data_IF_294162415179
#
_entry.id   IF_294162415179
#
_cell.length_a   1.000
_cell.length_b   1.000
_cell.length_c   1.000
_cell.angle_alpha   90.00
_cell.angle_beta   90.00
_cell.angle_gamma   90.00
#
_symmetry.space_group_name_H-M   'P 1'
#
loop_
_entity.id
_entity.type
_entity.pdbx_description
1 polymer ?
#
# COMPACT_ATOMS: atom_id res chain seq x y z
N UNK A 1 5.28 7.70 11.39
CA UNK A 1 4.31 8.71 11.55
C UNK A 1 3.70 9.01 13.19
N UNK A 2 2.52 8.95 13.24
CA UNK A 2 2.26 9.46 14.79
C UNK A 2 2.34 7.92 15.58
N UNK A 3 1.56 7.27 15.17
CA UNK A 3 1.17 5.47 16.01
C UNK A 3 2.62 5.60 15.95
N UNK A 4 3.78 5.33 15.08
CA UNK A 4 4.88 4.93 15.40
C UNK A 4 5.24 5.51 17.12
N UNK A 5 5.26 6.58 16.69
CA UNK A 5 5.76 7.88 18.04
C UNK A 5 5.31 7.47 19.45
N UNK A 6 3.00 7.75 19.42
CA UNK A 6 2.75 6.97 19.76
C UNK A 6 3.23 5.34 21.53
N UNK A 7 3.64 4.83 20.26
CA UNK A 7 4.17 3.59 21.16
C UNK A 7 5.20 3.44 20.66
N UNK A 8 5.93 4.10 20.81
CA UNK A 8 7.69 4.52 21.31
C UNK A 8 7.59 5.19 22.67
N UNK A 9 6.66 6.38 22.79
CA UNK A 9 6.60 7.03 24.18
C UNK A 9 5.69 6.22 25.19
N UNK A 10 4.91 5.00 24.68
CA UNK A 10 4.11 4.47 25.50
C UNK A 10 2.43 5.09 25.98
N UNK A 11 2.30 5.98 24.60
CA UNK A 11 1.02 6.59 24.47
C UNK A 11 0.04 5.25 24.67
N UNK A 12 0.61 4.38 23.56
CA UNK A 12 -0.35 3.54 22.89
C UNK A 12 0.25 1.84 22.85
N UNK A 13 -0.54 0.85 23.31
CA UNK A 13 -0.32 -0.32 23.22
C UNK A 13 0.19 -1.25 22.30
N UNK A 14 -0.34 -0.36 20.88
CA UNK A 14 -0.56 -1.78 19.73
C UNK A 14 -0.17 -0.44 19.21
N UNK A 15 -0.19 -0.85 17.74
CA UNK A 15 -0.37 0.14 16.72
C UNK A 15 -0.29 -0.80 15.06
N UNK A 16 -1.63 -0.38 14.72
CA UNK A 16 -1.80 -0.90 13.15
C UNK A 16 -1.02 -0.28 12.13
N UNK A 17 0.14 -0.94 11.49
CA UNK A 17 0.82 0.47 10.38
C UNK A 17 1.00 -0.04 9.21
N UNK A 18 0.86 0.45 7.97
CA UNK A 18 1.39 0.06 6.80
C UNK A 18 3.23 0.66 6.52
N UNK A 19 3.69 -0.73 5.79
CA UNK A 19 4.81 -0.18 5.43
C UNK A 19 5.99 -0.47 6.28
N UNK A 20 7.69 -0.55 5.88
CA UNK A 20 8.84 -1.34 6.51
C UNK A 20 8.73 -0.30 7.78
N UNK A 21 9.12 -0.63 9.10
CA UNK A 21 9.09 -0.12 10.27
C UNK A 21 10.43 -0.24 10.93
N UNK A 22 11.82 0.17 11.35
CA UNK A 22 12.76 -0.31 12.05
C UNK A 22 12.00 -0.30 13.46
N UNK A 23 11.20 -0.85 13.88
CA UNK A 23 10.61 -1.73 15.19
C UNK A 23 11.32 -2.64 15.81
N UNK A 24 12.30 -2.78 16.81
CA UNK A 24 13.18 -3.70 17.26
C UNK A 24 12.35 -4.51 18.01
N UNK A 25 10.72 -4.83 18.79
CA UNK A 25 10.03 -5.10 19.77
C UNK A 25 8.84 -6.18 19.21
N UNK A 26 8.39 -6.38 19.39
CA UNK A 26 7.10 -7.40 18.75
C UNK A 26 6.21 -6.83 17.79
N UNK A 27 6.54 -7.05 16.53
CA UNK A 27 5.86 -7.03 15.09
C UNK A 27 5.39 -7.85 14.79
N UNK A 28 4.66 -8.10 14.08
CA UNK A 28 3.46 -9.14 13.70
C UNK A 28 2.96 -8.80 12.23
N UNK A 29 3.30 -9.77 11.28
CA UNK A 29 2.60 -9.47 9.74
C UNK A 29 1.74 -9.44 9.84
N UNK A 30 0.16 -8.75 9.68
CA UNK A 30 -0.83 -9.05 8.98
C UNK A 30 -1.14 -9.48 7.64
N UNK A 31 -0.96 -8.94 6.74
CA UNK A 31 -0.88 -8.87 5.05
C UNK A 31 0.24 -8.11 4.42
N UNK A 32 0.37 -9.08 3.12
CA UNK A 32 1.43 -8.79 2.20
C UNK A 32 0.51 -8.18 1.55
N UNK A 33 -0.01 -7.20 0.69
CA UNK A 33 -0.26 -6.81 -0.47
C UNK A 33 0.49 -6.42 -1.54
N UNK A 34 0.10 -7.14 -2.95
CA UNK A 34 0.73 -6.68 -4.49
C UNK A 34 0.31 -5.29 -4.62
N UNK A 35 1.37 -4.52 -4.90
CA UNK A 35 1.01 -3.25 -5.38
C UNK A 35 1.00 -3.52 -7.07
N UNK A 36 -0.27 -2.87 -7.98
CA UNK A 36 -0.26 -2.88 -8.96
C UNK A 36 -0.83 -1.38 -9.76
N UNK A 37 -0.24 -1.42 -11.22
CA UNK A 37 -0.61 -0.51 -12.06
C UNK A 37 -1.88 -1.04 -12.39
N UNK A 38 -2.67 0.16 -12.52
CA UNK A 38 -4.31 0.20 -13.38
C UNK A 38 -4.10 0.95 -14.15
N UNK A 39 -4.81 0.79 -15.23
CA UNK A 39 -5.68 1.76 -16.22
C UNK A 39 -6.74 0.63 -17.08
N UNK A 40 -7.60 1.35 -17.73
CA UNK A 40 -8.52 1.25 -18.40
C UNK A 40 -8.14 0.60 -19.21
N UNK A 41 -9.29 -0.91 -19.93
CA UNK A 41 -9.19 -1.96 -20.46
C UNK A 41 -8.04 -1.38 -22.25
N UNK A 42 -9.00 -0.66 -22.48
CA UNK A 42 -8.83 0.23 -23.49
C UNK A 42 -7.57 1.13 -24.13
N UNK A 43 -6.86 1.05 -22.41
CA UNK A 43 -5.57 1.85 -22.95
C UNK A 43 -4.28 0.93 -22.41
N UNK A 44 -4.68 -0.66 -22.12
CA UNK A 44 -3.76 -1.73 -21.94
C UNK A 44 -2.75 -1.44 -22.87
N UNK A 45 -2.58 -1.56 -23.94
CA UNK A 45 -1.50 -1.78 -24.67
C UNK A 45 -1.10 -0.35 -25.22
N UNK A 46 -1.13 0.66 -24.37
CA UNK A 46 -0.56 2.00 -24.68
C UNK A 46 0.63 2.68 -23.87
N UNK A 47 1.48 3.02 -24.44
CA UNK A 47 2.50 3.52 -23.57
C UNK A 47 2.15 4.60 -22.23
N UNK A 48 2.90 4.06 -21.32
CA UNK A 48 2.55 4.88 -19.68
C UNK A 48 2.97 6.62 -19.94
N UNK A 49 3.93 6.70 -20.81
CA UNK A 49 3.86 7.87 -21.21
C UNK A 49 3.30 8.60 -21.72
N UNK A 50 2.47 8.16 -22.75
CA UNK A 50 1.35 9.04 -23.22
C UNK A 50 0.40 9.22 -22.59
N UNK A 51 0.12 8.26 -21.68
CA UNK A 51 -0.85 8.50 -20.45
C UNK A 51 -1.11 9.19 -19.07
N UNK A 52 -1.63 9.88 -19.04
CA UNK A 52 -1.77 10.59 -17.68
C UNK A 52 -0.96 9.57 -16.58
N UNK A 53 -0.50 9.99 -15.32
CA UNK A 53 -0.31 9.57 -14.04
C UNK A 53 -1.39 9.93 -13.01
N UNK A 54 -2.40 9.26 -12.70
CA UNK A 54 -3.26 10.00 -11.83
C UNK A 54 -2.70 9.51 -10.26
N UNK A 55 -2.14 10.63 -9.46
CA UNK A 55 -1.48 10.19 -8.33
C UNK A 55 -2.41 10.13 -6.78
N UNK A 56 -2.01 9.78 -6.08
CA UNK A 56 -2.81 9.91 -4.64
C UNK A 56 -1.87 10.39 -3.81
N UNK A 57 -2.15 11.26 -2.85
CA UNK A 57 -1.77 11.64 -1.34
C UNK A 57 -1.57 10.30 -0.88
N UNK A 58 -0.64 9.69 0.05
CA UNK A 58 -0.09 8.54 0.65
C UNK A 58 1.32 8.81 2.07
N UNK A 59 1.18 8.08 2.63
CA UNK A 59 2.72 8.14 2.99
C UNK A 59 3.48 8.23 2.47
N UNK A 60 4.51 8.58 3.50
CA UNK A 60 6.04 10.13 2.53
C UNK A 60 7.10 8.08 1.87
N UNK A 61 6.70 6.78 2.76
CA UNK A 61 7.95 5.85 2.59
C UNK A 61 7.05 4.76 1.19
N UNK A 62 5.84 4.55 1.53
CA UNK A 62 4.80 4.07 0.31
C UNK A 62 5.33 5.16 -1.57
N UNK A 63 4.75 6.51 -1.02
CA UNK A 63 5.49 7.67 -2.36
C UNK A 63 6.66 7.33 -2.57
N UNK A 64 7.57 7.32 -1.84
CA UNK A 64 9.16 6.90 -2.46
C UNK A 64 9.53 5.79 -3.25
N UNK A 65 8.93 4.46 -2.84
CA UNK A 65 8.57 3.35 -3.58
C UNK A 65 7.93 3.43 -4.92
N UNK A 66 6.93 4.49 -4.78
CA UNK A 66 6.29 4.29 -6.46
C UNK A 66 7.46 5.15 -7.15
N UNK A 67 7.78 6.41 -6.67
CA UNK A 67 8.57 7.16 -7.30
C UNK A 67 9.50 6.63 -7.73
N UNK A 68 10.50 5.15 -6.73
CA UNK A 68 11.64 4.45 -7.37
C UNK A 68 11.36 3.66 -8.89
N UNK A 69 10.17 2.81 -8.75
CA UNK A 69 9.63 2.09 -9.36
C UNK A 69 9.02 3.07 -10.70
N UNK A 70 8.50 4.18 -10.48
CA UNK A 70 8.62 4.74 -12.05
C UNK A 70 9.94 5.43 -12.46
N UNK A 71 11.36 5.73 -11.45
CA UNK A 71 12.11 5.59 -12.09
C UNK A 71 12.59 4.86 -12.78
N UNK A 72 12.57 3.39 -12.31
CA UNK A 72 12.81 2.42 -12.65
C UNK A 72 12.38 1.45 -14.17
N UNK A 73 11.42 2.05 -14.38
CA UNK A 73 10.53 1.91 -15.58
C UNK A 73 10.59 2.58 -16.17
N UNK A 74 11.20 3.90 -16.36
CA UNK A 74 10.89 5.37 -16.85
C UNK A 74 9.69 5.97 -17.36
N UNK A 75 8.97 5.99 -16.12
CA UNK A 75 8.17 6.70 -16.13
C UNK A 75 7.96 8.03 -15.01
N UNK A 76 9.64 8.20 -15.07
CA UNK A 76 9.95 9.26 -13.84
C UNK A 76 9.92 10.79 -14.15
N UNK A 77 9.26 10.94 -16.08
CA UNK A 77 8.32 11.93 -16.04
C UNK A 77 7.25 11.46 -16.87
N UNK A 78 6.32 10.94 -16.05
CA UNK A 78 5.18 10.65 -16.56
C UNK A 78 4.20 12.10 -15.88
N UNK A 79 3.89 12.61 -16.65
CA UNK A 79 3.04 13.74 -16.01
C UNK A 79 1.97 13.68 -15.18
N UNK A 80 2.19 13.73 -13.81
CA UNK A 80 0.75 13.43 -13.03
C UNK A 80 -0.27 14.87 -13.30
N UNK A 81 -1.26 14.73 -13.73
CA UNK A 81 -2.22 15.32 -13.92
C UNK A 81 -3.13 16.02 -12.24
N UNK A 82 -3.44 15.04 -11.76
CA UNK A 82 -4.62 15.04 -10.91
C UNK A 82 -3.52 14.10 -9.45
N UNK A 83 -3.68 15.03 -8.28
CA UNK A 83 -3.85 14.35 -7.23
C UNK A 83 -4.88 13.92 -6.57
N UNK A 84 -5.44 12.93 -6.05
CA UNK A 84 -6.68 12.72 -4.85
C UNK A 84 -6.36 11.60 -3.83
N UNK A 85 -7.13 11.77 -3.04
CA UNK A 85 -7.04 11.40 -1.29
C UNK A 85 -7.58 10.17 -1.52
N UNK A 86 -8.76 9.95 -2.33
CA UNK A 86 -10.14 8.95 -2.25
C UNK A 86 -9.63 8.09 -3.00
N UNK A 87 -9.37 6.78 -2.94
CA UNK A 87 -9.45 5.27 -4.13
C UNK A 87 -10.28 5.29 -4.93
N UNK A 88 -11.85 5.09 -4.11
CA UNK A 88 -12.85 5.15 -5.16
C UNK A 88 -12.69 6.22 -6.54
N UNK A 89 -12.39 7.51 -5.99
CA UNK A 89 -12.75 8.14 -6.68
C UNK A 89 -11.43 8.50 -8.05
N UNK A 90 -10.11 7.69 -7.45
CA UNK A 90 -8.98 7.61 -8.52
C UNK A 90 -9.61 6.40 -9.24
N UNK A 91 -9.95 5.26 -8.65
CA UNK A 91 -10.48 4.24 -9.38
C UNK A 91 -12.12 4.78 -10.77
N UNK A 92 -12.83 5.40 -10.12
CA UNK A 92 -13.73 5.80 -11.32
C UNK A 92 -13.04 6.53 -12.39
N UNK A 93 -11.85 7.17 -12.21
CA UNK A 93 -11.38 8.47 -13.28
C UNK A 93 -10.33 7.19 -14.04
N UNK A 94 -9.51 6.19 -13.17
CA UNK A 94 -9.02 5.33 -14.50
C UNK A 94 -10.30 4.76 -15.35
N UNK A 95 -10.94 4.39 -14.50
CA UNK A 95 -12.01 3.36 -15.41
C UNK A 95 -12.64 4.36 -16.73
N UNK A 96 -12.72 5.46 -16.50
CA UNK A 96 -13.33 6.42 -17.36
C UNK A 96 -12.08 6.82 -18.11
N UNK A 97 -11.20 6.37 -18.10
CA UNK A 97 -9.65 6.33 -19.36
C UNK A 97 -9.10 7.65 -19.21
N UNK A 98 -9.22 8.26 -17.85
CA UNK A 98 -8.32 9.55 -17.41
C UNK A 98 -7.14 9.75 -17.12
N UNK A 99 -7.12 8.28 -17.17
CA UNK A 99 -4.89 8.09 -16.88
C UNK A 99 -5.15 6.62 -16.69
N UNK A 100 -3.95 6.53 -15.47
CA UNK A 100 -3.42 5.18 -14.98
C UNK A 100 -2.98 5.54 -13.84
N UNK A 101 -2.48 4.62 -12.62
CA UNK A 101 -2.67 4.51 -11.16
C UNK A 101 -2.02 3.59 -10.67
N UNK A 102 -1.15 3.47 -9.44
CA UNK A 102 -0.24 2.55 -8.72
C UNK A 102 -1.40 2.53 -7.44
N UNK A 103 -1.85 1.60 -7.28
CA UNK A 103 -3.03 1.15 -5.79
C UNK A 103 -2.57 -0.62 -5.42
N UNK A 104 -2.59 -0.61 -4.26
CA UNK A 104 -2.65 -1.98 -3.34
C UNK A 104 -3.73 -2.68 -3.88
N UNK A 105 -3.39 -4.29 -4.36
CA UNK A 105 -4.50 -5.19 -4.64
C UNK A 105 -5.86 -5.10 -4.19
N UNK A 106 -5.79 -5.24 -2.58
CA UNK A 106 -6.73 -5.21 -1.98
C UNK A 106 -7.71 -3.80 -2.46
N UNK A 107 -7.49 -3.08 -2.75
CA UNK A 107 -8.08 -1.87 -3.78
C UNK A 107 -9.17 -2.47 -4.49
N UNK A 108 -8.71 -3.64 -5.82
CA UNK A 108 -9.28 -3.79 -6.73
C UNK A 108 -10.02 -4.70 -7.04
N UNK A 109 -10.69 -5.37 -5.63
CA UNK A 109 -11.61 -6.60 -5.90
C UNK A 109 -12.59 -6.27 -7.15
N UNK A 110 -13.42 -5.56 -7.24
CA UNK A 110 -14.57 -4.93 -7.93
C UNK A 110 -13.73 -3.97 -9.28
N UNK A 111 -12.46 -4.17 -9.89
CA UNK A 111 -12.50 -3.80 -10.76
C UNK A 111 -12.02 -4.10 -11.42
N UNK A 112 -12.65 -3.85 -12.90
CA UNK A 112 -12.47 -4.71 -14.26
C UNK A 112 -11.68 -4.39 -15.27
N UNK A 113 -10.91 -3.08 -15.25
CA UNK A 113 -9.47 -2.97 -16.19
C UNK A 113 -8.92 -3.73 -15.83
N UNK A 114 -7.40 -3.07 -16.56
CA UNK A 114 -6.24 -3.78 -16.52
C UNK A 114 -5.35 -3.57 -15.41
N UNK A 115 -5.09 -4.48 -14.74
CA UNK A 115 -4.19 -5.10 -13.51
C UNK A 115 -3.31 -5.59 -14.02
N UNK A 116 -1.87 -5.22 -13.40
CA UNK A 116 -0.63 -5.90 -13.36
C UNK A 116 0.00 -5.66 -12.15
N UNK A 117 0.27 -6.51 -11.44
CA UNK A 117 0.80 -6.80 -10.52
C UNK A 117 2.82 -6.03 -10.83
N UNK A 118 3.52 -5.07 -10.11
CA UNK A 118 4.47 -4.64 -10.31
C UNK A 118 5.39 -5.58 -9.65
N UNK A 119 6.97 -5.03 -10.27
CA UNK A 119 8.11 -6.02 -9.41
C UNK A 119 9.18 -4.28 -10.21
N UNK A 120 10.61 -4.54 -9.04
CA UNK A 120 11.40 -3.67 -9.53
C UNK A 120 12.26 -4.34 -10.27
N UNK A 121 13.49 -3.50 -10.51
CA UNK A 121 14.49 -3.87 -11.61
C UNK A 121 15.14 -5.25 -11.42
N UNK A 122 15.42 -5.41 -9.96
CA UNK A 122 16.15 -6.63 -8.96
C UNK A 122 14.80 -7.83 -9.46
N UNK A 123 14.37 -7.95 -9.90
CA UNK A 123 13.34 -8.67 -9.44
C UNK A 123 11.97 -8.84 -8.86
N UNK A 124 12.34 -8.42 -7.43
CA UNK A 124 11.22 -8.22 -5.86
C UNK A 124 9.95 -7.14 -6.41
N UNK A 125 9.16 -8.09 -5.99
CA UNK A 125 7.75 -7.95 -6.20
C UNK A 125 7.50 -6.63 -5.12
N UNK A 126 6.79 -5.65 -5.89
CA UNK A 126 6.38 -4.44 -5.02
C UNK A 126 4.83 -4.91 -3.88
N UNK A 127 5.25 -5.38 -2.91
CA UNK A 127 4.72 -5.68 -1.76
C UNK A 127 4.63 -4.07 -0.64
N UNK A 128 3.05 -3.93 -0.30
CA UNK A 128 2.83 -3.20 1.00
C UNK A 128 2.72 -4.18 2.12
N UNK A 129 3.12 -3.87 3.17
CA UNK A 129 2.90 -5.08 4.53
C UNK A 129 2.60 -4.10 5.27
N UNK A 130 1.30 -4.80 5.79
CA UNK A 130 0.49 -4.43 6.66
C UNK A 130 1.10 -5.28 8.34
N UNK A 131 1.38 -4.52 9.28
CA UNK A 131 1.84 -4.62 10.81
C UNK A 131 1.23 -4.32 11.84
N UNK A 132 1.40 -5.22 12.87
CA UNK A 132 0.73 -5.17 14.33
C UNK A 132 2.04 -4.99 15.07
N UNK A 133 2.22 -3.91 15.47
CA UNK A 133 3.45 -3.43 15.99
C UNK A 133 3.21 -3.08 17.72
N UNK A 134 3.82 -3.60 18.64
CA UNK A 134 3.58 -3.92 20.37
C UNK A 134 4.98 -3.41 20.94
N UNK A 135 5.06 -3.55 22.11
CA UNK A 135 6.12 -3.31 22.89
C UNK A 135 5.80 -5.04 23.72
N UNK A 136 7.03 -5.83 23.98
CA UNK A 136 6.96 -7.27 24.41
C UNK A 136 5.91 -7.72 25.71
N UNK A 137 6.65 -6.19 26.82
CA UNK A 137 5.75 -6.08 27.80
C UNK A 137 4.15 -6.12 27.84
N UNK A 138 3.91 -5.81 26.87
CA UNK A 138 2.20 -5.22 26.52
C UNK A 138 1.42 -6.17 26.75
N UNK A 139 2.70 -7.41 25.62
CA UNK A 139 1.82 -9.00 25.79
C UNK A 139 1.33 -9.51 26.56
N UNK A 140 2.34 -9.47 27.67
CA UNK A 140 1.48 -10.10 28.83
C UNK A 140 -0.06 -9.34 30.05
N UNK A 141 -0.35 -8.15 28.65
CA UNK A 141 -1.76 -7.74 29.38
C UNK A 141 -2.71 -8.67 28.26
N UNK A 142 -3.76 -9.56 29.01
CA UNK A 142 -4.39 -10.24 28.47
C UNK A 142 -5.68 -9.88 27.21
N UNK A 143 -6.00 -8.31 27.20
CA UNK A 143 -6.39 -7.88 26.47
C UNK A 143 -5.32 -7.38 25.03
N UNK A 144 -4.33 -6.97 24.92
CA UNK A 144 -3.13 -6.85 24.25
C UNK A 144 -2.94 -8.44 23.53
N UNK A 145 -2.86 -9.60 24.05
CA UNK A 145 -2.73 -10.62 23.31
C UNK A 145 -4.50 -11.45 23.41
N UNK A 146 -5.13 -11.06 23.67
CA UNK A 146 -6.53 -11.52 22.84
C UNK A 146 -6.95 -10.57 21.80
N UNK A 147 -6.70 -9.81 21.33
CA UNK A 147 -6.62 -8.69 20.14
C UNK A 147 -5.68 -9.22 19.12
N UNK A 148 -4.53 -9.31 19.64
CA UNK A 148 -3.47 -9.87 18.38
C UNK A 148 -4.50 -11.45 17.99
N UNK A 149 -4.24 -12.18 18.75
CA UNK A 149 -4.67 -13.46 18.74
C UNK A 149 -6.41 -13.46 17.59
N UNK A 150 -7.19 -12.61 17.48
CA UNK A 150 -8.58 -12.29 17.31
C UNK A 150 -8.28 -12.03 15.82
N UNK A 151 -7.01 -11.08 15.52
CA UNK A 151 -6.99 -10.61 13.91
C UNK A 151 -6.44 -11.45 13.78
N UNK A 152 -5.34 -11.89 13.94
CA UNK A 152 -4.60 -13.41 13.21
C UNK A 152 -5.62 -14.45 12.79
N UNK A 153 -6.43 -14.48 13.67
CA UNK A 153 -7.54 -15.61 13.43
C UNK A 153 -8.58 -15.27 12.57
N UNK A 154 -8.78 -13.60 12.24
CA UNK A 154 -9.69 -13.91 10.83
C UNK A 154 -9.08 -13.94 9.65
N UNK A 155 -9.44 -14.75 8.35
CA UNK A 155 -9.37 -15.00 7.51
C UNK A 155 -9.34 -13.82 6.74
N UNK A 156 -9.82 -12.95 6.66
CA UNK A 156 -9.37 -11.85 5.69
C UNK A 156 -8.04 -11.20 6.05
N UNK A 157 -7.23 -11.39 6.71
CA UNK A 157 -5.58 -10.79 6.67
C UNK A 157 -4.83 -12.14 5.84
N UNK A 158 -4.94 -13.66 5.60
CA UNK A 158 -4.84 -14.53 4.86
C UNK A 158 -4.59 -14.88 3.88
N UNK A 159 -5.39 -14.13 2.93
CA UNK A 159 -5.90 -14.22 1.28
C UNK A 159 -5.29 -13.44 0.26
#
# INVERSE_FOLDING_TARGET
TQLYRALADNEISIALVRGNFNWQDGDVILSREPVCLVRNQEMAELSLKDIPYIGRHTDSPFYDRIEQWKQENGCANCRTQLWIDDISSCLEMVENGIGWSILPEICLKNYKGSITPLFFQDGSPFIRTSHILYKSHYFELPQVRAFIQTVLAEEYFNA
#
